data_IF_480488252970
#
_entry.id   IF_480488252970
#
_cell.length_a   1.000
_cell.length_b   1.000
_cell.length_c   1.000
_cell.angle_alpha   90.00
_cell.angle_beta   90.00
_cell.angle_gamma   90.00
#
_symmetry.space_group_name_H-M   'P 1'
#
loop_
_entity.id
_entity.type
_entity.pdbx_description
1 polymer ?
#
# COMPACT_ATOMS: atom_id res chain seq x y z
N UNK A 1 18.65 13.85 19.93
CA UNK A 1 18.15 14.46 18.88
C UNK A 1 17.93 13.92 17.77
N UNK A 2 16.37 13.24 17.12
CA UNK A 2 16.56 11.94 15.92
C UNK A 2 17.42 12.45 14.78
N UNK A 3 18.41 12.44 13.91
CA UNK A 3 18.96 13.09 12.88
C UNK A 3 17.94 12.67 11.59
N UNK A 4 17.11 13.26 10.68
CA UNK A 4 16.65 13.09 9.91
C UNK A 4 17.39 13.38 8.52
N UNK A 5 17.54 11.79 7.77
CA UNK A 5 18.60 11.62 6.87
C UNK A 5 17.84 11.40 5.75
N UNK A 6 17.58 12.40 4.40
CA UNK A 6 16.25 12.43 3.98
C UNK A 6 16.62 11.55 2.29
N UNK A 7 17.68 10.79 2.17
CA UNK A 7 18.10 9.71 1.03
C UNK A 7 17.43 8.42 2.23
N UNK A 8 17.49 8.15 3.55
CA UNK A 8 17.16 7.01 4.23
C UNK A 8 16.04 7.06 3.99
N UNK A 9 14.51 8.22 4.01
CA UNK A 9 13.31 8.02 3.77
C UNK A 9 13.02 7.94 2.75
N UNK A 10 13.68 8.21 1.56
CA UNK A 10 13.39 7.80 -0.18
C UNK A 10 13.21 6.63 -0.06
N UNK A 11 14.81 6.09 0.21
CA UNK A 11 14.98 4.86 0.03
C UNK A 11 14.10 3.77 0.81
N UNK A 12 13.42 4.01 2.24
CA UNK A 12 12.67 3.20 3.09
C UNK A 12 11.32 3.22 2.26
N UNK A 13 10.67 4.61 1.87
CA UNK A 13 9.57 4.64 0.77
C UNK A 13 9.87 3.61 -0.73
N UNK A 14 10.70 3.57 -1.36
CA UNK A 14 11.02 2.91 -2.18
C UNK A 14 10.99 1.61 -1.57
N UNK A 15 11.83 0.76 -0.23
CA UNK A 15 11.45 -0.78 0.20
C UNK A 15 10.14 -0.89 0.43
N UNK A 16 9.17 0.04 0.56
CA UNK A 16 7.70 0.08 1.17
C UNK A 16 7.16 0.24 -0.21
N UNK A 17 7.10 0.67 -0.79
CA UNK A 17 6.86 0.26 -2.33
C UNK A 17 6.85 -1.19 -3.26
N UNK A 18 8.16 -1.43 -3.32
CA UNK A 18 8.14 -2.26 -3.62
C UNK A 18 7.80 -3.81 -2.77
N UNK A 19 7.77 -3.67 -1.13
CA UNK A 19 7.19 -4.70 -0.73
C UNK A 19 5.36 -4.54 -0.54
N UNK A 20 4.80 -3.88 -1.12
CA UNK A 20 3.45 -3.42 -1.28
C UNK A 20 2.79 -4.18 -2.89
N UNK A 21 4.00 -4.09 -3.52
CA UNK A 21 3.63 -4.71 -4.99
C UNK A 21 3.94 -6.12 -4.76
N UNK A 22 5.04 -6.78 -4.34
CA UNK A 22 5.20 -7.78 -3.72
C UNK A 22 4.06 -8.78 -3.11
N UNK A 23 3.59 -8.15 -1.95
CA UNK A 23 2.37 -8.47 -1.52
C UNK A 23 1.36 -8.25 -2.09
N UNK A 24 0.99 -7.53 -3.21
CA UNK A 24 -0.13 -7.20 -4.10
C UNK A 24 -0.09 -8.76 -5.15
N UNK A 25 1.25 -8.96 -5.64
CA UNK A 25 1.43 -10.00 -6.32
C UNK A 25 1.17 -11.50 -5.62
N UNK A 26 1.87 -11.80 -4.63
CA UNK A 26 1.23 -12.89 -3.93
C UNK A 26 0.06 -12.99 -3.82
N UNK A 27 -0.63 -12.45 -3.48
CA UNK A 27 -2.31 -12.03 -3.65
C UNK A 27 -2.94 -12.50 -4.28
N UNK A 28 -2.20 -12.20 -5.28
CA UNK A 28 -2.97 -12.68 -6.44
C UNK A 28 -4.22 -13.73 -6.96
N UNK A 29 -4.02 -14.82 -6.24
CA UNK A 29 -4.90 -15.93 -6.46
C UNK A 29 -6.43 -15.38 -5.44
N UNK A 30 -6.06 -14.72 -4.02
CA UNK A 30 -7.11 -14.33 -3.73
C UNK A 30 -7.74 -13.29 -4.35
N UNK A 31 -7.51 -12.14 -5.00
CA UNK A 31 -7.68 -11.04 -5.53
C UNK A 31 -8.82 -11.56 -7.11
N UNK A 32 -8.22 -13.00 -7.29
CA UNK A 32 -8.86 -13.40 -8.68
C UNK A 32 -9.89 -14.48 -8.51
N UNK A 33 -9.75 -14.64 -6.59
CA UNK A 33 -10.95 -15.93 -6.36
C UNK A 33 -12.54 -15.51 -6.61
N UNK A 34 -13.46 -15.83 -8.02
CA UNK A 34 -14.31 -15.59 -7.86
C UNK A 34 -15.36 -16.24 -6.37
N UNK A 35 -16.03 -15.38 -6.46
CA UNK A 35 -17.14 -15.74 -4.93
C UNK A 35 -17.84 -16.71 -6.00
N UNK A 36 -18.72 -17.91 -4.69
CA UNK A 36 -19.82 -18.70 -4.65
C UNK A 36 -20.74 -17.99 -5.02
N UNK A 37 -21.41 -18.84 -5.99
CA UNK A 37 -22.82 -18.27 -7.11
C UNK A 37 -23.68 -19.63 -6.58
N UNK A 38 -25.42 -19.47 -6.26
CA UNK A 38 -26.11 -20.11 -5.75
C UNK A 38 -26.45 -20.72 -7.55
N UNK A 39 -26.70 -22.25 -7.59
CA UNK A 39 -27.36 -22.75 -9.11
C UNK A 39 -28.64 -22.97 -8.97
N UNK A 40 -29.07 -23.08 -7.95
CA UNK A 40 -30.56 -23.22 -7.20
C UNK A 40 -30.92 -22.37 -6.18
N UNK A 41 -32.62 -22.55 -5.88
CA UNK A 41 -32.99 -21.72 -4.59
C UNK A 41 -32.67 -23.14 -3.56
N UNK A 42 -31.77 -24.02 -3.24
CA UNK A 42 -31.46 -24.63 -2.45
C UNK A 42 -30.68 -23.79 -1.24
N UNK A 43 -31.83 -23.97 0.02
CA UNK A 43 -30.88 -23.37 1.74
C UNK A 43 -29.19 -23.90 1.72
N UNK A 44 -28.81 -25.18 1.17
CA UNK A 44 -28.05 -25.29 1.47
C UNK A 44 -26.62 -24.54 0.38
N UNK A 45 -27.09 -24.16 -0.63
CA UNK A 45 -25.91 -23.45 -1.49
C UNK A 45 -26.73 -22.27 -1.36
N UNK A 46 -27.30 -21.39 -0.58
CA UNK A 46 -27.55 -19.65 -0.19
C UNK A 46 -26.65 -19.66 0.83
N UNK A 47 -26.47 -20.90 1.90
CA UNK A 47 -25.85 -20.75 3.44
C UNK A 47 -24.45 -20.95 2.35
N UNK A 48 -23.74 -21.41 1.71
CA UNK A 48 -22.38 -22.13 1.16
C UNK A 48 -22.07 -20.35 0.68
N UNK A 49 -22.95 -20.03 -0.17
CA UNK A 49 -22.75 -18.17 -0.52
C UNK A 49 -22.98 -17.44 0.52
N UNK A 50 -23.69 -17.27 1.16
CA UNK A 50 -23.19 -16.06 2.71
C UNK A 50 -21.98 -16.63 3.14
N UNK A 51 -21.47 -18.13 3.50
CA UNK A 51 -20.35 -18.40 4.15
C UNK A 51 -19.04 -17.69 3.38
N UNK A 52 -18.99 -17.94 2.00
CA UNK A 52 -18.28 -17.77 1.03
C UNK A 52 -17.81 -15.98 1.07
N UNK A 53 -19.47 -15.39 1.06
CA UNK A 53 -18.78 -13.59 1.27
C UNK A 53 -18.39 -12.94 2.73
N UNK A 54 -18.41 -13.55 3.22
CA UNK A 54 -18.02 -13.78 4.47
C UNK A 54 -16.70 -13.54 4.52
N UNK A 55 -15.86 -14.73 3.91
CA UNK A 55 -14.50 -14.75 3.41
C UNK A 55 -13.65 -14.02 2.92
N UNK A 56 -14.73 -13.87 1.39
CA UNK A 56 -13.66 -13.68 0.13
C UNK A 56 -13.89 -11.90 0.29
N UNK A 57 -15.08 -11.55 0.07
CA UNK A 57 -15.28 -10.05 0.73
C UNK A 57 -14.29 -9.08 1.38
N UNK A 58 -14.09 -9.33 2.93
CA UNK A 58 -12.93 -9.02 3.92
C UNK A 58 -11.29 -9.15 2.96
N UNK A 59 -11.39 -10.57 2.61
CA UNK A 59 -9.94 -10.56 2.14
C UNK A 59 -9.61 -9.49 1.36
N UNK A 60 -10.86 -9.61 0.11
CA UNK A 60 -10.65 -8.52 -0.73
C UNK A 60 -10.30 -7.06 -0.48
N UNK A 61 -10.95 -6.45 -0.11
CA UNK A 61 -10.93 -5.49 0.73
C UNK A 61 -9.27 -4.75 1.42
N UNK A 62 -9.06 -5.79 2.50
CA UNK A 62 -7.58 -5.86 2.96
C UNK A 62 -6.43 -5.84 2.04
N UNK A 63 -6.64 -6.58 1.10
CA UNK A 63 -5.35 -6.60 -0.12
C UNK A 63 -5.57 -5.44 -0.15
N UNK A 64 -6.90 -4.89 -1.25
CA UNK A 64 -6.20 -3.14 -1.95
C UNK A 64 -6.61 -2.23 -0.77
N UNK A 65 -7.21 -2.37 0.43
CA UNK A 65 -6.92 -1.56 1.71
C UNK A 65 -4.98 -1.09 1.50
N UNK A 66 -4.27 -2.29 2.31
CA UNK A 66 -2.94 -2.44 1.99
C UNK A 66 -2.00 -1.97 1.24
N UNK A 67 -2.78 -2.58 -0.09
CA UNK A 67 -1.99 -2.11 -1.08
C UNK A 67 -1.84 -0.42 -1.47
N UNK A 68 -3.45 0.18 -1.28
CA UNK A 68 -3.64 1.57 -0.85
C UNK A 68 -2.63 2.45 -0.18
N UNK A 69 -3.25 1.54 1.33
CA UNK A 69 -2.08 2.51 2.36
C UNK A 69 -0.78 2.46 2.30
N UNK A 70 0.15 1.68 1.98
CA UNK A 70 1.46 1.45 1.85
C UNK A 70 1.90 2.27 0.57
N UNK A 71 1.14 1.74 -0.87
CA UNK A 71 1.71 3.08 -1.54
C UNK A 71 1.61 4.35 -1.34
N UNK A 72 0.49 4.74 -0.40
CA UNK A 72 0.27 6.01 -0.22
C UNK A 72 1.11 7.06 0.80
N UNK A 73 1.71 6.07 1.51
CA UNK A 73 3.31 6.20 2.82
C UNK A 73 4.23 6.18 1.97
N UNK A 74 4.47 5.29 0.76
CA UNK A 74 5.56 5.50 0.25
C UNK A 74 5.65 6.25 -0.37
N UNK A 75 4.51 6.81 -1.30
CA UNK A 75 4.99 8.33 -1.97
C UNK A 75 5.06 9.45 -1.10
N UNK A 76 4.49 9.84 0.16
CA UNK A 76 4.76 10.72 1.34
C UNK A 76 6.20 10.57 1.74
N UNK A 77 6.78 9.64 2.28
CA UNK A 77 8.39 9.08 2.70
C UNK A 77 9.14 9.52 1.45
N UNK A 78 8.90 9.42 -0.10
CA UNK A 78 9.87 9.95 -0.79
C UNK A 78 9.51 11.49 -1.27
N UNK A 79 8.39 11.96 -1.42
CA UNK A 79 8.36 13.58 -1.32
C UNK A 79 8.88 14.03 0.19
N UNK A 80 8.89 13.80 0.87
CA UNK A 80 8.96 14.53 2.52
C UNK A 80 10.69 14.45 2.67
N UNK A 81 11.17 13.22 1.74
CA UNK A 81 13.22 13.09 1.30
C UNK A 81 13.48 14.39 0.98
N UNK A 82 12.67 14.29 -0.60
CA UNK A 82 13.10 14.90 -2.05
C UNK A 82 12.79 16.25 -1.10
N UNK A 83 11.77 17.17 -0.57
CA UNK A 83 11.24 18.42 -0.16
C UNK A 83 12.31 19.24 1.04
N UNK A 84 12.64 18.13 1.76
CA UNK A 84 13.39 18.67 2.83
C UNK A 84 15.21 18.76 1.75
N UNK A 85 15.56 17.32 1.14
CA UNK A 85 17.29 18.30 0.33
C UNK A 85 16.74 19.73 -0.52
N UNK A 86 15.87 19.45 -0.72
CA UNK A 86 15.39 20.56 -2.14
C UNK A 86 15.27 22.02 -1.11
N UNK A 87 14.74 22.11 0.98
CA UNK A 87 15.47 23.44 1.68
C UNK A 87 16.68 23.40 1.68
N UNK A 88 17.41 22.12 2.17
CA UNK A 88 18.48 22.59 2.57
C UNK A 88 19.61 22.91 1.62
N UNK A 89 19.73 22.72 -0.05
CA UNK A 89 19.75 23.32 -0.69
C UNK A 89 19.76 24.57 -1.15
N UNK A 90 18.64 24.85 -1.33
CA UNK A 90 18.35 26.23 -1.05
C UNK A 90 18.54 27.09 0.04
N UNK A 91 18.49 26.84 1.44
CA UNK A 91 19.23 27.48 2.62
C UNK A 91 21.03 27.65 2.42
N UNK A 92 21.51 26.35 1.82
CA UNK A 92 22.82 26.55 1.30
C UNK A 92 23.11 27.52 0.66
N UNK A 93 22.53 27.55 -0.09
CA UNK A 93 22.78 28.28 -1.61
C UNK A 93 22.56 30.07 -0.63
N UNK A 94 21.53 30.19 0.10
CA UNK A 94 21.33 31.71 0.67
C UNK A 94 22.62 31.80 1.57
N UNK A 95 23.10 30.85 2.09
CA UNK A 95 24.54 31.35 2.75
C UNK A 95 25.76 31.85 2.71
N UNK A 96 25.62 31.11 0.87
CA UNK A 96 26.58 31.89 -0.04
C UNK A 96 26.88 32.85 -0.92
N UNK A 97 25.50 33.42 -0.54
CA UNK A 97 25.20 34.59 -1.26
C UNK A 97 24.83 36.14 -0.55
N UNK A 98 25.03 35.44 0.49
CA UNK A 98 24.27 36.55 2.18
C UNK A 98 25.74 37.70 2.36
#
# INVERSE_FOLDING_TARGET
>A
MTIFTPSAWQKAGETLDQAATAMYADAHQVIIAETLSARTRSPIEAAAVAGDALCNGPWHRLIAGAMEGATSTASKMRATGSDYQATEEAAAAARFWE
#
